data_IF_480923703728
#
_entry.id   IF_480923703728
#
_cell.length_a   1.000
_cell.length_b   1.000
_cell.length_c   1.000
_cell.angle_alpha   90.00
_cell.angle_beta   90.00
_cell.angle_gamma   90.00
#
_symmetry.space_group_name_H-M   'P 1'
#
loop_
_entity.id
_entity.type
_entity.pdbx_description
1 polymer ?
#
# COMPACT_ATOMS: atom_id res chain seq x y z
N UNK A 1 -11.19 37.81 24.45
CA UNK A 1 -11.99 36.94 24.77
C UNK A 1 -13.16 36.25 24.27
N UNK A 2 -13.37 34.90 23.64
CA UNK A 2 -13.59 34.67 22.49
C UNK A 2 -14.61 34.10 23.25
N UNK A 3 -16.62 34.30 23.23
CA UNK A 3 -17.08 33.70 23.79
C UNK A 3 -18.42 33.20 22.86
N UNK A 4 -18.09 31.50 22.80
CA UNK A 4 -19.22 30.69 22.05
C UNK A 4 -20.58 30.60 22.09
N UNK A 5 -21.22 31.20 21.90
CA UNK A 5 -22.97 31.53 22.20
C UNK A 5 -23.40 30.21 21.49
N UNK A 6 -23.64 29.17 21.71
CA UNK A 6 -24.42 28.26 20.69
C UNK A 6 -24.88 26.82 21.82
N UNK A 7 -26.31 26.23 21.49
CA UNK A 7 -26.60 25.60 22.20
C UNK A 7 -25.80 24.66 22.83
N UNK A 8 -25.58 23.97 23.86
CA UNK A 8 -25.15 22.57 24.25
C UNK A 8 -26.08 21.71 23.98
N UNK A 9 -25.49 20.68 22.99
CA UNK A 9 -26.26 19.34 22.91
C UNK A 9 -25.36 18.22 23.73
N UNK A 10 -26.29 18.10 24.61
CA UNK A 10 -25.80 16.97 25.65
C UNK A 10 -26.94 15.53 24.51
N UNK A 11 -26.03 14.42 24.19
CA UNK A 11 -27.39 12.99 24.53
C UNK A 11 -27.51 12.45 25.77
N UNK A 12 -28.22 11.49 25.82
CA UNK A 12 -28.31 10.37 26.66
C UNK A 12 -26.80 10.24 27.72
N UNK A 13 -26.23 10.04 26.79
CA UNK A 13 -24.53 9.36 27.39
C UNK A 13 -23.65 10.24 27.74
N UNK A 14 -23.80 11.46 28.03
CA UNK A 14 -22.81 12.79 28.66
C UNK A 14 -21.87 13.08 26.84
N UNK A 15 -20.82 13.55 27.69
CA UNK A 15 -19.93 13.63 26.53
C UNK A 15 -18.68 12.94 26.23
N UNK A 16 -19.16 12.16 25.42
CA UNK A 16 -17.90 11.34 24.66
C UNK A 16 -16.44 11.67 24.01
N UNK A 17 -15.77 10.55 24.15
CA UNK A 17 -14.37 10.59 23.25
C UNK A 17 -14.82 11.24 22.29
N UNK A 18 -15.72 10.91 21.14
CA UNK A 18 -16.03 11.04 19.87
C UNK A 18 -16.48 12.38 19.88
N UNK A 19 -17.04 12.95 20.62
CA UNK A 19 -17.56 14.59 20.65
C UNK A 19 -16.91 15.40 20.76
N UNK A 20 -15.51 14.99 21.47
CA UNK A 20 -14.18 15.84 21.36
C UNK A 20 -13.44 16.13 20.78
N UNK A 21 -13.22 15.15 20.03
CA UNK A 21 -12.39 14.87 19.01
C UNK A 21 -13.28 15.36 17.88
N UNK A 22 -14.62 15.28 17.47
CA UNK A 22 -15.19 16.30 16.45
C UNK A 22 -15.42 18.21 16.67
N UNK A 23 -15.00 18.07 17.94
CA UNK A 23 -15.38 19.74 18.06
C UNK A 23 -13.37 20.31 18.91
N UNK A 24 -12.81 19.49 18.82
CA UNK A 24 -11.45 19.72 19.16
C UNK A 24 -10.53 19.56 17.50
N UNK A 25 -10.80 19.03 16.61
CA UNK A 25 -10.28 18.90 15.13
C UNK A 25 -10.78 20.66 14.60
N UNK A 26 -11.54 21.12 14.78
CA UNK A 26 -11.33 22.42 13.94
C UNK A 26 -10.94 23.99 15.52
N UNK A 27 -10.40 23.53 16.30
CA UNK A 27 -10.41 23.92 17.65
C UNK A 27 -9.10 24.32 18.03
N UNK A 28 -8.23 23.59 17.03
CA UNK A 28 -6.72 23.68 17.30
C UNK A 28 -5.62 23.74 15.75
N UNK A 29 -6.71 24.06 14.86
CA UNK A 29 -6.86 24.62 13.62
C UNK A 29 -5.66 24.12 13.02
N UNK A 30 -5.31 22.37 12.50
CA UNK A 30 -4.11 21.85 11.63
C UNK A 30 -5.15 20.89 11.52
N UNK A 31 -6.04 20.82 10.23
CA UNK A 31 -6.20 19.73 9.59
C UNK A 31 -5.39 19.39 9.13
N UNK A 32 -5.06 17.65 8.24
CA UNK A 32 -3.99 17.06 7.79
C UNK A 32 -4.29 17.57 6.45
N UNK A 33 -5.25 18.57 5.86
CA UNK A 33 -5.07 19.22 4.82
C UNK A 33 -3.66 20.58 5.08
N UNK A 34 -3.94 21.00 5.99
CA UNK A 34 -3.55 22.32 6.60
C UNK A 34 -2.14 21.83 6.76
N UNK A 35 -1.80 20.64 7.13
CA UNK A 35 -0.04 20.45 7.38
C UNK A 35 0.65 19.93 6.31
N UNK A 36 -0.36 19.26 5.21
CA UNK A 36 -0.01 18.82 3.85
C UNK A 36 0.26 20.23 2.96
N UNK A 37 -0.60 21.28 3.43
CA UNK A 37 -0.42 22.25 2.56
C UNK A 37 0.87 23.22 3.00
N UNK A 38 1.16 23.15 4.62
CA UNK A 38 2.28 23.93 5.26
C UNK A 38 3.24 23.32 4.42
N UNK A 39 3.26 21.92 4.33
CA UNK A 39 4.75 20.88 3.61
C UNK A 39 4.84 21.46 2.01
N UNK A 40 4.05 21.60 1.47
CA UNK A 40 3.98 22.32 -0.11
C UNK A 40 4.62 23.17 0.34
N UNK A 41 3.85 24.18 0.79
CA UNK A 41 4.64 25.92 1.08
C UNK A 41 5.76 26.10 1.49
N UNK A 42 6.44 24.54 2.20
CA UNK A 42 7.96 24.70 2.96
C UNK A 42 8.22 24.08 1.16
N UNK A 43 7.93 23.16 0.73
CA UNK A 43 9.07 22.43 -0.90
C UNK A 43 9.01 24.10 -1.70
N UNK A 44 7.75 24.92 -1.75
CA UNK A 44 8.43 26.02 -3.01
C UNK A 44 9.30 26.97 -2.53
N UNK A 45 9.64 27.33 -0.91
CA UNK A 45 10.40 28.00 -0.16
C UNK A 45 11.47 27.33 -0.41
N UNK A 46 12.20 26.19 -0.78
CA UNK A 46 13.12 25.61 -1.12
C UNK A 46 14.16 24.74 0.20
N UNK A 47 12.81 24.70 1.43
CA UNK A 47 13.01 23.94 2.50
C UNK A 47 12.93 22.48 2.26
N UNK A 48 13.94 21.64 3.01
CA UNK A 48 13.70 20.37 2.91
C UNK A 48 12.32 20.58 2.96
N UNK A 49 11.41 20.03 2.18
CA UNK A 49 9.68 19.62 3.31
C UNK A 49 10.37 18.19 3.52
N UNK A 50 9.40 18.43 4.88
CA UNK A 50 10.16 17.27 6.06
C UNK A 50 9.50 15.98 5.61
N UNK A 51 9.94 15.13 4.73
CA UNK A 51 9.93 14.65 3.74
C UNK A 51 9.36 12.91 4.99
N UNK A 52 8.26 12.74 5.58
CA UNK A 52 8.37 11.87 5.90
C UNK A 52 8.72 10.76 6.23
N UNK A 53 9.01 10.26 7.63
CA UNK A 53 10.36 8.63 7.69
C UNK A 53 9.63 7.91 7.30
N UNK A 54 8.22 8.05 7.41
CA UNK A 54 7.05 6.74 7.28
C UNK A 54 7.17 6.03 5.82
N UNK A 55 6.53 4.64 5.71
CA UNK A 55 6.31 4.04 4.58
C UNK A 55 4.82 3.29 5.48
N UNK A 56 4.50 3.23 3.91
CA UNK A 56 2.82 2.18 4.23
C UNK A 56 3.43 0.83 3.60
N UNK A 57 2.44 -0.15 4.07
CA UNK A 57 2.69 -1.22 3.75
C UNK A 57 0.97 -2.07 3.80
N UNK A 58 0.50 -2.20 2.22
CA UNK A 58 -0.69 -2.18 2.43
C UNK A 58 -1.08 -3.70 2.25
N UNK A 59 -1.66 -4.43 3.43
CA UNK A 59 -2.34 -5.95 2.96
C UNK A 59 -3.67 -6.06 2.19
N UNK A 60 -3.73 -6.08 0.60
CA UNK A 60 -5.12 -5.65 0.29
C UNK A 60 -5.67 -7.27 -0.46
N UNK A 61 -7.17 -7.56 0.49
CA UNK A 61 -7.94 -8.63 0.35
C UNK A 61 -8.85 -8.30 -0.23
N UNK A 62 -8.88 -8.98 -1.51
CA UNK A 62 -9.80 -8.41 -2.92
C UNK A 62 -10.97 -9.24 -2.69
N UNK A 63 -12.16 -8.72 -2.92
CA UNK A 63 -12.95 -9.31 -2.09
C UNK A 63 -13.83 -9.69 -0.65
N UNK A 64 -12.97 -8.72 0.20
CA UNK A 64 -13.17 -8.49 1.42
C UNK A 64 -13.10 -9.53 2.73
N UNK A 65 -12.48 -9.52 3.62
CA UNK A 65 -12.50 -10.39 4.19
C UNK A 65 -13.56 -10.52 5.45
N UNK A 66 -14.44 -11.63 5.44
CA UNK A 66 -15.37 -11.13 6.21
C UNK A 66 -15.30 -11.64 7.84
N UNK A 67 -16.19 -10.42 8.03
CA UNK A 67 -15.70 -9.41 9.40
C UNK A 67 -16.11 -10.27 10.68
N UNK A 68 -17.89 -10.65 10.37
CA UNK A 68 -17.70 -11.58 11.49
C UNK A 68 -16.98 -12.75 11.98
N UNK A 69 -16.22 -13.05 10.82
CA UNK A 69 -15.31 -14.33 11.24
C UNK A 69 -13.95 -14.15 11.29
N UNK A 70 -13.55 -12.39 11.48
CA UNK A 70 -12.12 -12.27 11.66
C UNK A 70 -12.05 -11.06 12.91
N UNK A 71 -12.19 -9.80 12.63
CA UNK A 71 -11.90 -8.56 13.47
C UNK A 71 -12.92 -8.13 14.37
N UNK A 72 -14.64 -8.16 13.68
CA UNK A 72 -15.66 -7.99 14.49
C UNK A 72 -16.69 -9.05 14.76
N UNK A 73 -16.36 -10.47 15.65
CA UNK A 73 -16.75 -11.54 15.91
C UNK A 73 -17.77 -11.13 16.45
N UNK A 74 -19.39 -11.82 16.10
CA UNK A 74 -20.40 -11.60 17.35
C UNK A 74 -20.96 -13.12 17.96
N UNK A 75 -20.46 -13.08 19.18
CA UNK A 75 -20.50 -14.34 19.77
C UNK A 75 -22.05 -14.46 20.30
N UNK A 76 -22.49 -13.18 20.69
CA UNK A 76 -23.86 -13.06 20.93
C UNK A 76 -24.92 -12.92 19.93
N UNK A 77 -24.78 -13.16 18.42
CA UNK A 77 -25.64 -12.95 17.67
C UNK A 77 -26.43 -14.51 17.40
N UNK A 78 -27.57 -14.26 16.82
CA UNK A 78 -28.05 -15.43 16.59
C UNK A 78 -27.82 -16.68 15.77
N UNK A 79 -27.72 -17.75 15.57
CA UNK A 79 -26.85 -18.67 15.33
C UNK A 79 -27.11 -18.58 13.84
N UNK A 80 -28.08 -18.07 12.72
CA UNK A 80 -27.60 -18.04 11.72
C UNK A 80 -27.14 -16.98 11.13
N UNK A 81 -26.81 -16.00 12.19
CA UNK A 81 -26.22 -14.88 11.34
C UNK A 81 -24.86 -14.58 11.95
N UNK A 82 -24.46 -15.48 13.38
CA UNK A 82 -23.16 -15.05 14.06
C UNK A 82 -22.08 -17.09 12.71
N UNK A 83 -20.93 -15.82 13.12
CA UNK A 83 -19.81 -16.20 12.46
C UNK A 83 -19.40 -17.74 12.65
N UNK A 84 -18.91 -18.44 11.92
CA UNK A 84 -18.28 -19.90 12.47
C UNK A 84 -17.55 -19.86 13.28
N UNK A 85 -16.64 -19.14 13.73
CA UNK A 85 -15.92 -19.05 14.29
C UNK A 85 -15.81 -18.95 16.16
N UNK A 86 -15.42 -19.17 16.78
CA UNK A 86 -15.07 -18.79 18.15
C UNK A 86 -14.75 -17.44 18.69
N UNK A 87 -14.52 -16.59 19.65
CA UNK A 87 -14.16 -15.58 20.29
C UNK A 87 -12.64 -16.35 20.88
N UNK A 88 -11.59 -15.52 20.41
CA UNK A 88 -10.44 -15.48 21.63
C UNK A 88 -10.38 -14.19 21.91
N UNK A 89 -9.74 -13.91 23.02
CA UNK A 89 -9.41 -12.82 23.82
C UNK A 89 -7.90 -12.82 23.54
N UNK A 90 -7.90 -11.47 23.37
CA UNK A 90 -6.51 -10.70 22.90
C UNK A 90 -5.45 -10.03 24.08
N UNK A 91 -4.23 -9.74 23.89
CA UNK A 91 -3.94 -8.80 24.77
C UNK A 91 -4.03 -7.55 24.88
N UNK A 92 -4.93 -6.62 24.57
CA UNK A 92 -5.73 -6.31 24.82
C UNK A 92 -7.09 -6.50 25.37
N UNK A 93 -7.48 -5.96 27.25
CA UNK A 93 -8.68 -6.48 27.88
C UNK A 93 -9.84 -5.68 27.01
N UNK A 94 -11.01 -6.52 26.69
CA UNK A 94 -12.54 -6.24 26.17
C UNK A 94 -11.83 -6.04 24.85
N UNK A 95 -11.07 -6.70 23.62
CA UNK A 95 -11.09 -6.80 22.51
C UNK A 95 -10.71 -8.73 21.97
N UNK A 96 -12.07 -8.89 21.67
CA UNK A 96 -11.83 -10.38 20.96
C UNK A 96 -11.58 -10.37 19.36
N UNK A 97 -11.11 -11.25 18.90
CA UNK A 97 -10.84 -11.43 17.34
C UNK A 97 -11.78 -13.41 17.20
N UNK A 98 -11.48 -13.49 16.35
CA UNK A 98 -11.65 -14.97 15.91
C UNK A 98 -10.61 -16.19 16.40
N UNK A 99 -10.83 -17.06 16.46
CA UNK A 99 -9.75 -17.98 16.82
C UNK A 99 -8.89 -18.37 15.68
N UNK A 100 -8.76 -18.12 14.93
CA UNK A 100 -8.45 -18.68 13.46
C UNK A 100 -7.48 -17.35 13.47
N UNK A 101 -7.48 -16.08 14.42
CA UNK A 101 -6.23 -15.42 14.37
C UNK A 101 -5.32 -15.24 15.43
N UNK A 102 -4.72 -16.43 16.10
CA UNK A 102 -4.49 -16.17 17.26
C UNK A 102 -2.85 -15.56 17.69
N UNK A 103 -1.78 -15.41 16.23
CA UNK A 103 -1.01 -14.49 16.60
C UNK A 103 -0.91 -12.93 16.45
N UNK A 104 -2.24 -12.30 15.51
CA UNK A 104 -2.53 -11.23 15.71
C UNK A 104 -3.45 -10.78 17.14
N UNK A 105 -4.02 -11.53 18.09
CA UNK A 105 -3.99 -11.64 18.89
C UNK A 105 -3.75 -11.33 19.97
N UNK A 106 -2.05 -11.80 20.04
CA UNK A 106 -1.20 -11.58 20.62
C UNK A 106 -0.78 -9.84 20.99
N UNK A 107 -0.81 -9.48 19.75
CA UNK A 107 -0.03 -8.12 19.55
C UNK A 107 -1.09 -7.45 19.11
N UNK A 108 -2.17 -7.32 19.73
CA UNK A 108 -3.37 -6.40 19.65
C UNK A 108 -3.09 -5.19 20.01
N UNK A 109 -2.39 -5.09 21.20
CA UNK A 109 -1.43 -3.54 21.68
C UNK A 109 -0.89 -3.05 20.62
N UNK A 110 -0.58 -3.79 19.35
CA UNK A 110 0.26 -2.55 17.98
C UNK A 110 -1.03 -2.83 17.28
N UNK A 111 -2.26 -3.00 17.19
CA UNK A 111 -2.93 -2.88 16.04
C UNK A 111 -4.43 -1.74 16.77
N UNK A 112 -4.82 -1.52 15.38
CA UNK A 112 -6.16 -1.05 15.94
C UNK A 112 -7.39 -1.75 14.81
N UNK A 113 -8.67 -1.23 14.93
CA UNK A 113 -9.28 -2.09 14.29
C UNK A 113 -10.48 -0.86 14.15
N UNK A 114 -10.77 -0.42 12.69
CA UNK A 114 -12.03 0.94 12.21
C UNK A 114 -12.92 -0.19 11.68
N UNK A 115 -13.97 0.29 12.80
CA UNK A 115 -15.31 -0.78 12.48
C UNK A 115 -16.37 0.78 11.63
N UNK A 116 -16.04 1.81 11.35
CA UNK A 116 -16.86 2.77 11.32
C UNK A 116 -16.76 3.27 9.50
N UNK A 117 -15.83 2.16 9.17
CA UNK A 117 -15.93 2.28 7.71
C UNK A 117 -17.07 1.61 6.53
N UNK A 118 -17.81 2.20 6.04
CA UNK A 118 -18.83 1.47 5.13
C UNK A 118 -19.27 2.13 3.86
N UNK A 119 -19.98 1.65 2.83
CA UNK A 119 -20.14 1.98 2.11
C UNK A 119 -22.11 1.18 1.47
N UNK A 120 -22.46 2.18 0.05
CA UNK A 120 -23.95 1.32 -0.24
C UNK A 120 -23.74 0.47 -1.32
N UNK A 121 -22.47 -0.09 -1.84
CA UNK A 121 -22.12 -0.50 -2.85
C UNK A 121 -21.76 -1.99 -2.75
N UNK A 122 -22.28 -3.03 -2.97
CA UNK A 122 -22.70 -4.88 -2.82
C UNK A 122 -21.67 -5.26 -4.06
N UNK A 123 -20.81 -4.69 -5.17
CA UNK A 123 -19.92 -4.65 -6.21
C UNK A 123 -18.83 -4.68 -5.69
N UNK A 124 -17.88 -6.01 -6.14
CA UNK A 124 -16.39 -6.06 -5.56
C UNK A 124 -15.38 -4.48 -6.15
N UNK A 125 -15.42 -4.70 -7.50
CA UNK A 125 -14.73 -4.05 -8.46
C UNK A 125 -15.05 -2.36 -7.75
N UNK A 126 -15.80 -1.53 -7.85
CA UNK A 126 -16.22 -0.71 -7.81
C UNK A 126 -16.21 0.20 -6.26
N UNK A 127 -16.32 -0.83 -5.39
CA UNK A 127 -16.32 -1.36 -3.73
C UNK A 127 -14.25 -0.85 -3.34
N UNK A 128 -13.42 -1.89 -4.24
CA UNK A 128 -12.06 -1.99 -4.10
C UNK A 128 -11.08 -0.56 -4.79
N UNK A 129 -11.81 -0.14 -6.02
CA UNK A 129 -11.85 1.43 -6.40
C UNK A 129 -11.87 2.43 -5.18
N UNK A 130 -13.18 2.18 -4.41
CA UNK A 130 -13.21 3.22 -3.68
C UNK A 130 -12.37 3.17 -2.45
N UNK A 131 -12.18 2.08 -1.99
CA UNK A 131 -11.63 1.89 -0.66
C UNK A 131 -9.90 2.40 -1.33
N UNK A 132 -9.11 2.10 -2.49
CA UNK A 132 -8.13 2.16 -3.38
C UNK A 132 -7.99 3.49 -3.59
N UNK A 133 -8.66 4.46 -3.72
CA UNK A 133 -8.95 5.72 -4.35
C UNK A 133 -9.16 7.06 -3.67
N UNK A 134 -10.41 6.47 -2.57
CA UNK A 134 -11.47 7.49 -2.13
C UNK A 134 -12.20 7.85 -2.83
N UNK A 135 -12.56 7.54 -3.87
CA UNK A 135 -13.82 8.13 -5.23
C UNK A 135 -15.04 6.68 -5.60
N UNK A 136 -15.61 6.66 -5.63
CA UNK A 136 -16.68 6.07 -6.32
C UNK A 136 -15.96 5.78 -7.63
N UNK A 137 -15.97 4.17 -8.24
CA UNK A 137 -15.07 4.19 -9.11
C UNK A 137 -15.84 3.33 -10.62
N UNK A 138 -15.18 3.14 -11.64
CA UNK A 138 -15.25 2.66 -12.81
C UNK A 138 -16.56 1.62 -11.84
N UNK A 139 -17.80 1.22 -12.96
CA UNK A 139 -18.67 0.00 -12.98
C UNK A 139 -18.58 -0.85 -14.22
N UNK A 140 -18.90 -1.77 -13.43
CA UNK A 140 -18.77 -2.71 -14.80
C UNK A 140 -18.89 -2.53 -16.26
N UNK A 141 -20.03 -1.49 -16.40
CA UNK A 141 -20.55 -1.20 -17.55
C UNK A 141 -18.93 0.05 -17.63
N UNK A 142 -18.51 1.03 -17.17
CA UNK A 142 -17.50 1.58 -17.32
C UNK A 142 -15.88 1.51 -16.69
N UNK A 143 -15.22 0.63 -16.87
CA UNK A 143 -14.36 -0.24 -16.37
C UNK A 143 -12.78 0.45 -16.25
N UNK A 144 -12.81 1.84 -16.96
CA UNK A 144 -11.64 2.57 -17.38
C UNK A 144 -11.43 3.01 -15.85
N UNK A 145 -9.72 2.82 -15.11
CA UNK A 145 -9.39 3.71 -13.95
C UNK A 145 -9.43 5.16 -14.23
N UNK A 146 -10.19 5.76 -13.31
CA UNK A 146 -10.97 6.93 -13.16
C UNK A 146 -10.11 8.30 -12.11
N UNK A 147 -9.64 7.60 -11.26
CA UNK A 147 -8.91 8.13 -10.23
C UNK A 147 -7.50 7.65 -9.67
N UNK A 148 -6.23 8.59 -9.58
CA UNK A 148 -5.02 7.70 -9.19
C UNK A 148 -5.31 6.82 -7.69
N UNK A 149 -4.69 5.54 -7.64
CA UNK A 149 -4.61 4.88 -6.50
C UNK A 149 -4.38 5.39 -4.75
N UNK A 150 -4.32 5.76 -3.76
CA UNK A 150 -3.60 6.09 -2.58
C UNK A 150 -2.13 6.01 -2.94
N UNK A 151 -1.62 4.77 -3.45
CA UNK A 151 -0.11 4.48 -3.33
C UNK A 151 0.66 5.31 -4.36
N UNK A 152 -0.06 5.34 -5.91
CA UNK A 152 0.23 6.89 -6.88
C UNK A 152 0.17 7.51 -6.36
N UNK A 153 -0.79 8.35 -5.21
CA UNK A 153 -0.54 9.98 -4.77
C UNK A 153 0.43 10.17 -4.12
N UNK A 154 0.82 8.54 -3.25
CA UNK A 154 2.01 8.93 -2.42
C UNK A 154 3.31 8.75 -3.27
N UNK A 155 3.24 8.02 -4.35
CA UNK A 155 4.61 8.37 -5.13
C UNK A 155 4.83 9.18 -5.88
N UNK A 156 3.47 10.45 -5.97
CA UNK A 156 3.78 11.76 -6.85
C UNK A 156 3.82 12.61 -5.59
N UNK A 157 3.08 12.57 -4.51
CA UNK A 157 3.40 13.72 -3.65
C UNK A 157 4.84 13.19 -2.97
N UNK A 158 5.23 12.36 -2.74
CA UNK A 158 6.16 12.22 -1.66
C UNK A 158 7.68 11.54 -1.98
N UNK A 159 7.40 11.22 -3.45
CA UNK A 159 8.69 10.31 -4.01
C UNK A 159 8.98 8.56 -3.67
N UNK A 160 10.08 8.29 -3.52
CA UNK A 160 10.65 7.36 -2.78
C UNK A 160 11.37 8.02 -1.85
N UNK A 161 11.90 7.22 -0.75
CA UNK A 161 12.84 7.76 0.28
C UNK A 161 13.93 7.84 -0.11
N UNK A 162 14.73 6.61 -0.74
CA UNK A 162 15.91 6.60 -1.22
C UNK A 162 16.09 6.51 -2.67
N UNK A 163 16.12 7.21 -3.24
CA UNK A 163 16.28 6.58 -5.17
C UNK A 163 17.14 5.87 -5.19
N UNK A 164 17.42 4.73 -6.01
CA UNK A 164 16.70 4.59 -7.05
C UNK A 164 15.39 3.78 -7.01
N UNK A 165 14.98 3.58 -5.67
CA UNK A 165 14.09 2.58 -5.07
C UNK A 165 12.95 3.46 -5.82
N UNK A 166 11.70 2.60 -6.47
CA UNK A 166 10.43 2.68 -6.62
C UNK A 166 9.50 2.98 -5.36
N UNK A 167 9.20 4.53 -5.76
CA UNK A 167 8.22 4.83 -4.45
C UNK A 167 6.77 3.88 -4.46
N UNK A 168 6.68 3.50 -4.94
CA UNK A 168 5.03 2.90 -5.23
C UNK A 168 5.37 1.19 -5.76
N UNK A 169 5.29 0.24 -5.13
CA UNK A 169 5.39 -1.47 -5.60
C UNK A 169 4.42 -2.25 -5.19
N UNK A 170 4.04 -2.77 -6.34
CA UNK A 170 2.74 -3.96 -5.93
C UNK A 170 3.28 -5.71 -6.23
N UNK A 171 2.63 -6.41 -5.36
CA UNK A 171 3.20 -7.59 -4.82
C UNK A 171 2.19 -8.72 -5.12
N UNK A 172 2.20 -9.23 -5.66
CA UNK A 172 3.10 -10.01 -7.32
C UNK A 172 2.80 -9.13 -8.10
N UNK A 173 1.75 -8.50 -8.30
CA UNK A 173 0.80 -7.58 -9.65
C UNK A 173 -0.03 -6.52 -9.63
N UNK A 174 -0.28 -5.82 -10.20
CA UNK A 174 -1.70 -5.02 -9.59
C UNK A 174 -3.11 -6.06 -10.03
N UNK A 175 -3.87 -5.37 -9.43
CA UNK A 175 -5.44 -6.21 -9.59
C UNK A 175 -6.01 -5.90 -10.88
N UNK A 176 -6.82 -6.41 -11.38
CA UNK A 176 -7.29 -6.97 -12.97
C UNK A 176 -8.00 -5.60 -13.37
N UNK A 177 -8.82 -5.00 -12.28
CA UNK A 177 -9.96 -3.75 -12.45
C UNK A 177 -8.96 -2.30 -12.32
N UNK A 178 -7.69 -2.67 -12.17
CA UNK A 178 -6.95 -1.57 -12.52
C UNK A 178 -7.04 0.06 -11.74
N UNK A 179 -7.97 -0.67 -10.57
CA UNK A 179 -7.67 0.71 -9.45
C UNK A 179 -6.66 0.87 -8.48
N UNK A 180 -5.54 0.06 -8.85
CA UNK A 180 -4.18 0.31 -8.45
C UNK A 180 -3.05 1.49 -8.99
N UNK A 181 -3.73 1.78 -10.00
CA UNK A 181 -2.86 2.84 -11.30
C UNK A 181 -2.83 4.49 -10.65
N UNK A 182 -1.79 4.81 -11.51
CA UNK A 182 -1.96 6.41 -11.56
C UNK A 182 -3.22 7.43 -12.26
N UNK A 183 -3.20 6.88 -13.31
CA UNK A 183 -3.80 7.38 -14.04
C UNK A 183 -3.59 8.86 -15.08
N UNK A 184 -3.99 9.65 -14.64
CA UNK A 184 -3.84 11.13 -15.07
C UNK A 184 -2.71 12.00 -14.63
N UNK A 185 -1.81 11.16 -13.04
CA UNK A 185 -0.83 11.84 -12.76
C UNK A 185 0.40 11.64 -13.68
N UNK A 186 0.04 9.79 -14.32
CA UNK A 186 1.24 9.95 -15.36
C UNK A 186 2.06 8.35 -14.77
N UNK A 187 2.44 7.91 -16.06
CA UNK A 187 2.65 6.48 -15.91
C UNK A 187 4.28 6.19 -14.97
N UNK A 188 4.88 7.44 -14.72
CA UNK A 188 5.82 7.68 -13.61
C UNK A 188 5.50 6.72 -12.23
N UNK A 189 4.51 7.16 -11.86
CA UNK A 189 3.83 6.72 -10.59
C UNK A 189 2.67 5.83 -10.55
N UNK A 190 3.04 5.09 -11.61
CA UNK A 190 2.40 3.36 -11.40
C UNK A 190 3.04 2.61 -10.82
N UNK A 191 2.87 1.82 -10.26
CA UNK A 191 3.07 0.77 -9.30
C UNK A 191 4.49 0.10 -9.66
N UNK A 192 5.97 -0.35 -9.52
CA UNK A 192 6.74 -1.13 -10.12
C UNK A 192 6.04 -2.66 -9.81
N UNK A 193 5.50 -3.48 -10.59
CA UNK A 193 4.89 -4.47 -10.27
C UNK A 193 6.24 -5.98 -9.86
N UNK A 194 5.81 -6.59 -9.50
CA UNK A 194 7.30 -7.90 -9.13
C UNK A 194 7.19 -8.78 -9.77
N UNK A 195 5.92 -9.03 -10.07
CA UNK A 195 5.48 -10.17 -11.43
C UNK A 195 5.45 -11.77 -11.18
N UNK A 196 5.87 -11.71 -9.79
CA UNK A 196 5.75 -13.51 -9.57
C UNK A 196 5.43 -13.40 -8.06
N UNK A 197 5.15 -14.11 -7.70
CA UNK A 197 5.27 -15.09 -6.04
C UNK A 197 6.28 -14.85 -5.33
N UNK A 198 7.18 -14.16 -4.42
CA UNK A 198 8.10 -14.64 -3.63
C UNK A 198 8.74 -15.78 -2.99
N UNK A 199 7.81 -16.33 -3.03
CA UNK A 199 8.05 -18.09 -2.69
C UNK A 199 8.01 -18.84 -3.50
N UNK A 200 8.16 -18.51 -4.86
CA UNK A 200 8.57 -19.58 -5.83
C UNK A 200 9.63 -20.34 -5.86
N UNK A 201 10.12 -21.24 -6.31
CA UNK A 201 11.85 -21.12 -6.44
C UNK A 201 12.92 -20.80 -7.25
N UNK A 202 12.11 -20.14 -8.23
CA UNK A 202 12.69 -19.60 -9.17
C UNK A 202 12.30 -18.30 -8.98
N UNK A 203 12.06 -17.86 -8.44
CA UNK A 203 11.82 -16.26 -7.76
C UNK A 203 12.45 -15.25 -8.54
N UNK A 204 12.18 -14.29 -9.60
CA UNK A 204 13.02 -13.49 -9.98
C UNK A 204 12.19 -12.36 -10.61
N UNK A 205 12.60 -11.06 -10.25
CA UNK A 205 11.85 -10.05 -10.68
C UNK A 205 11.92 -9.57 -12.01
N UNK A 206 10.87 -9.51 -13.05
CA UNK A 206 11.06 -9.42 -14.55
C UNK A 206 12.03 -8.01 -14.46
N UNK A 207 13.02 -7.96 -15.10
CA UNK A 207 14.05 -6.33 -15.90
C UNK A 207 14.61 -5.97 -14.62
N UNK A 208 14.94 -6.71 -13.40
CA UNK A 208 15.98 -6.61 -13.12
C UNK A 208 17.36 -7.93 -13.32
N UNK A 209 17.53 -8.74 -13.64
CA UNK A 209 18.38 -9.58 -14.38
C UNK A 209 18.40 -9.04 -15.65
N UNK A 210 19.66 -8.73 -16.34
CA UNK A 210 20.46 -8.27 -17.16
C UNK A 210 20.37 -9.59 -18.44
N UNK A 211 19.76 -9.16 -19.13
CA UNK A 211 19.73 -10.00 -20.70
C UNK A 211 20.68 -10.78 -21.06
N UNK A 212 21.15 -12.26 -20.71
CA UNK A 212 22.33 -12.78 -21.02
C UNK A 212 23.02 -12.42 -22.40
N UNK A 213 24.56 -11.72 -21.98
CA UNK A 213 25.44 -11.12 -22.56
C UNK A 213 25.42 -9.68 -22.21
N UNK A 214 24.50 -8.70 -21.15
CA UNK A 214 24.89 -7.60 -20.90
C UNK A 214 25.58 -7.75 -19.48
N UNK A 215 26.72 -7.23 -19.37
CA UNK A 215 27.53 -6.59 -18.22
C UNK A 215 27.23 -5.56 -17.55
N UNK A 216 27.13 -5.23 -16.37
CA UNK A 216 27.29 -3.92 -15.59
C UNK A 216 27.89 -3.17 -16.60
N UNK A 217 29.09 -3.04 -16.75
CA UNK A 217 29.98 -2.58 -17.84
C UNK A 217 29.61 -2.21 -19.18
N UNK A 218 28.80 -3.11 -19.50
CA UNK A 218 28.06 -3.06 -21.46
C UNK A 218 26.49 -2.25 -20.93
N UNK A 219 26.19 -1.90 -19.29
CA UNK A 219 25.15 -0.64 -19.49
C UNK A 219 25.76 0.68 -19.67
N UNK A 220 26.55 0.55 -18.49
CA UNK A 220 27.68 1.94 -18.59
C UNK A 220 27.84 2.45 -19.70
N UNK A 221 28.16 1.59 -20.21
CA UNK A 221 29.12 1.82 -22.11
C UNK A 221 27.88 2.19 -22.87
N UNK A 222 26.81 1.67 -22.73
CA UNK A 222 25.52 2.09 -23.37
C UNK A 222 25.44 3.45 -22.62
N UNK A 223 24.90 3.50 -21.46
CA UNK A 223 24.48 4.57 -20.77
C UNK A 223 25.27 6.06 -21.41
N UNK A 224 26.85 5.96 -21.02
CA UNK A 224 27.31 6.91 -21.82
C UNK A 224 27.28 7.23 -23.23
N UNK A 225 27.50 6.27 -24.08
CA UNK A 225 26.59 6.62 -25.65
C UNK A 225 25.22 7.34 -25.73
N UNK A 226 24.77 6.79 -24.82
CA UNK A 226 22.93 7.63 -24.79
C UNK A 226 23.22 9.15 -24.44
N UNK A 227 24.01 9.26 -23.14
CA UNK A 227 24.08 10.54 -22.87
C UNK A 227 25.06 11.87 -23.68
N UNK A 228 25.72 10.73 -24.42
CA UNK A 228 26.34 11.64 -25.85
C UNK A 228 25.64 11.74 -27.06
N UNK A 229 24.44 11.17 -27.37
CA UNK A 229 23.41 11.64 -28.41
C UNK A 229 22.22 12.36 -27.80
N UNK A 230 21.86 12.18 -26.61
CA UNK A 230 21.04 12.64 -25.94
C UNK A 230 21.40 14.55 -25.60
N UNK A 231 22.89 14.64 -25.39
CA UNK A 231 22.79 16.10 -25.49
C UNK A 231 23.76 17.07 -26.84
N UNK A 232 23.60 15.73 -27.72
CA UNK A 232 23.34 16.54 -29.19
C UNK A 232 21.77 16.79 -29.50
N UNK A 233 20.73 16.20 -29.28
CA UNK A 233 19.66 16.42 -29.41
C UNK A 233 19.04 17.29 -28.39
N UNK A 234 19.71 17.46 -27.07
CA UNK A 234 19.22 19.01 -26.03
C UNK A 234 19.02 20.27 -26.70
N UNK A 235 20.54 20.48 -27.50
CA UNK A 235 20.45 21.86 -28.43
C UNK A 235 19.60 22.00 -28.81
N UNK A 236 18.41 21.26 -29.16
CA UNK A 236 17.27 21.28 -29.95
C UNK A 236 15.90 21.54 -29.61
N UNK A 237 16.05 20.88 -28.25
CA UNK A 237 14.63 20.99 -27.47
C UNK A 237 14.17 22.33 -26.62
N UNK A 238 13.81 22.88 -26.89
CA UNK A 238 13.48 24.31 -26.48
C UNK A 238 11.79 24.00 -25.52
N UNK A 239 11.37 22.54 -25.59
CA UNK A 239 10.38 22.06 -25.01
C UNK A 239 10.19 21.57 -23.43
N UNK A 240 11.72 21.52 -23.28
CA UNK A 240 12.20 20.57 -21.89
C UNK A 240 11.36 18.93 -21.75
N UNK A 241 10.66 19.10 -22.81
CA UNK A 241 9.94 16.89 -23.10
C UNK A 241 11.32 16.41 -23.11
N UNK A 242 12.71 16.76 -23.47
CA UNK A 242 13.84 15.50 -23.66
C UNK A 242 14.30 15.32 -22.28
N UNK A 243 14.58 16.65 -21.39
CA UNK A 243 14.89 16.56 -19.93
C UNK A 243 13.99 15.44 -19.14
N UNK A 244 12.61 15.42 -18.99
CA UNK A 244 11.45 14.51 -18.48
C UNK A 244 11.95 12.77 -18.70
N UNK A 245 12.13 13.10 -20.11
CA UNK A 245 12.47 11.27 -20.55
C UNK A 245 13.89 11.07 -20.08
N UNK A 246 14.59 12.01 -20.25
CA UNK A 246 15.67 11.97 -19.98
C UNK A 246 16.36 11.29 -18.38
N UNK A 247 15.71 11.84 -17.54
CA UNK A 247 15.10 11.49 -15.95
C UNK A 247 14.58 10.12 -15.88
N UNK A 248 13.67 9.44 -16.68
CA UNK A 248 12.57 8.78 -16.61
C UNK A 248 14.15 7.59 -17.11
N UNK A 249 14.80 7.65 -18.17
CA UNK A 249 15.55 6.57 -18.59
C UNK A 249 16.75 6.06 -18.13
N UNK A 250 17.24 7.16 -17.18
CA UNK A 250 18.29 7.52 -15.75
C UNK A 250 17.81 6.72 -14.57
N UNK A 251 16.34 6.53 -14.19
CA UNK A 251 16.16 6.18 -13.08
C UNK A 251 15.57 4.90 -13.59
N UNK A 252 15.05 4.32 -14.68
CA UNK A 252 15.21 3.00 -15.45
C UNK A 252 15.94 1.84 -15.32
N UNK A 253 17.55 2.74 -15.78
CA UNK A 253 18.54 1.78 -15.69
C UNK A 253 19.19 1.91 -14.15
N UNK A 254 19.37 2.61 -13.49
CA UNK A 254 19.31 2.76 -12.37
C UNK A 254 18.73 2.23 -11.11
N UNK A 255 17.28 1.61 -11.14
CA UNK A 255 16.65 0.47 -11.12
C UNK A 255 17.29 -0.83 -11.63
N UNK A 256 17.43 -0.84 -13.17
CA UNK A 256 17.77 -2.06 -13.50
C UNK A 256 19.35 -2.08 -12.83
N UNK A 257 20.21 -1.50 -13.05
CA UNK A 257 21.73 -2.03 -12.52
C UNK A 257 21.76 -1.46 -11.11
N UNK A 258 21.38 -1.03 -10.36
CA UNK A 258 21.77 -0.41 -8.57
C UNK A 258 21.48 -1.99 -7.99
N UNK A 259 22.53 -2.24 -6.84
CA UNK A 259 23.07 -3.15 -6.33
C UNK A 259 22.14 -3.29 -4.93
N UNK A 260 21.41 -1.66 -4.71
CA UNK A 260 20.32 -1.68 -3.76
C UNK A 260 19.14 -2.31 -4.33
N UNK A 261 18.57 -2.35 -5.17
CA UNK A 261 17.58 -2.91 -5.80
C UNK A 261 17.78 -4.27 -5.95
N UNK A 262 18.61 -4.78 -6.55
CA UNK A 262 19.16 -5.96 -6.94
C UNK A 262 19.23 -6.56 -5.00
N UNK A 263 19.70 -6.33 -4.23
CA UNK A 263 19.49 -6.59 -2.73
C UNK A 263 18.05 -6.82 -1.81
N UNK A 264 17.56 -5.93 -2.47
CA UNK A 264 16.37 -5.30 -1.81
C UNK A 264 15.45 -6.27 -2.44
N UNK A 265 15.46 -7.35 -3.64
CA UNK A 265 14.65 -8.08 -3.65
C UNK A 265 15.24 -9.73 -3.61
N UNK A 266 16.25 -9.74 -3.04
CA UNK A 266 16.65 -10.57 -3.25
C UNK A 266 16.54 -11.48 -1.88
N UNK A 267 15.47 -12.32 -1.60
CA UNK A 267 15.12 -13.02 -0.32
C UNK A 267 15.84 -14.40 -0.03
N UNK A 268 16.75 -14.78 -1.08
CA UNK A 268 17.96 -15.19 -0.57
C UNK A 268 18.88 -14.87 0.18
N UNK A 269 18.91 -13.56 0.36
CA UNK A 269 19.69 -13.02 1.34
C UNK A 269 19.62 -12.63 2.54
N UNK A 270 18.26 -13.38 2.74
CA UNK A 270 17.75 -13.74 4.38
C UNK A 270 18.25 -15.05 5.16
N UNK A 271 18.29 -14.69 6.39
CA UNK A 271 18.53 -16.17 7.12
C UNK A 271 17.32 -16.88 6.89
N UNK A 272 17.24 -17.98 6.77
CA UNK A 272 16.50 -18.92 6.19
C UNK A 272 15.15 -19.26 7.88
N UNK A 273 15.82 -19.06 8.70
CA UNK A 273 15.17 -18.69 10.03
C UNK A 273 13.79 -17.61 10.37
N UNK A 274 14.66 -16.47 9.36
CA UNK A 274 13.37 -15.10 9.24
C UNK A 274 12.75 -15.70 8.27
N UNK A 275 12.55 -16.19 7.11
CA UNK A 275 12.14 -16.65 6.14
C UNK A 275 11.01 -17.67 6.61
N UNK A 276 11.58 -18.81 7.38
CA UNK A 276 10.49 -19.55 8.22
C UNK A 276 9.74 -18.72 8.98
N UNK A 277 10.01 -17.61 9.91
CA UNK A 277 9.30 -16.67 10.79
C UNK A 277 8.12 -16.53 9.82
N UNK A 278 7.97 -15.63 9.19
CA UNK A 278 7.27 -15.11 8.10
C UNK A 278 5.99 -15.66 7.52
N UNK A 279 6.71 -17.63 6.64
CA UNK A 279 5.89 -18.68 6.09
C UNK A 279 6.47 -18.56 5.12
N UNK A 280 6.28 -19.67 4.52
CA UNK A 280 7.10 -20.39 3.40
C UNK A 280 6.06 -20.25 2.58
N UNK A 281 4.86 -19.17 2.23
CA UNK A 281 3.66 -19.20 1.17
C UNK A 281 3.96 -18.02 1.21
N UNK A 282 2.72 -17.77 0.25
CA UNK A 282 3.00 -16.33 -0.55
C UNK A 282 3.16 -14.96 0.17
N UNK A 283 1.76 -15.12 1.53
CA UNK A 283 1.95 -14.16 2.40
C UNK A 283 2.94 -13.28 2.89
N UNK A 284 3.52 -14.42 3.38
CA UNK A 284 4.78 -14.12 4.79
C UNK A 284 6.16 -13.72 3.33
N UNK A 285 6.34 -14.32 2.35
CA UNK A 285 7.58 -13.66 1.86
C UNK A 285 6.65 -11.93 0.95
N UNK A 286 6.05 -12.29 0.54
CA UNK A 286 5.51 -11.15 0.12
C UNK A 286 5.33 -9.74 1.51
N UNK A 287 5.36 -10.12 2.42
CA UNK A 287 5.47 -9.21 3.39
C UNK A 287 7.14 -9.13 4.07
N UNK A 288 7.85 -10.39 4.20
CA UNK A 288 9.69 -10.02 3.96
C UNK A 288 10.16 -9.26 3.24
N UNK A 289 9.05 -9.60 1.85
CA UNK A 289 9.87 -8.77 0.69
C UNK A 289 9.51 -7.20 0.77
N UNK A 290 8.30 -7.24 1.18
CA UNK A 290 7.42 -5.59 1.57
C UNK A 290 8.60 -5.09 2.23
N UNK A 291 8.65 -6.07 3.94
CA UNK A 291 9.88 -4.95 4.23
C UNK A 291 11.13 -5.04 4.05
N UNK A 292 12.00 -5.40 3.21
CA UNK A 292 13.17 -5.27 2.83
C UNK A 292 13.02 -4.11 1.85
N UNK A 293 12.62 -3.72 0.89
CA UNK A 293 11.89 -2.81 0.30
C UNK A 293 11.63 -1.43 0.82
N UNK A 294 10.64 -1.26 1.79
CA UNK A 294 10.83 -0.30 2.82
C UNK A 294 11.83 -0.17 3.15
N UNK A 295 13.13 -0.84 4.09
CA UNK A 295 13.64 -0.86 4.79
C UNK A 295 15.34 0.05 3.51
N UNK A 296 15.01 -0.63 2.14
CA UNK A 296 15.60 -0.03 1.17
C UNK A 296 15.14 1.18 0.74
N UNK A 297 14.15 1.75 0.97
CA UNK A 297 13.50 2.98 0.56
C UNK A 297 12.33 2.95 -0.04
N UNK A 298 11.90 1.98 -0.48
CA UNK A 298 10.38 1.88 -0.99
C UNK A 298 9.48 3.01 -0.17
N UNK A 299 8.31 3.86 -0.59
CA UNK A 299 7.59 4.39 0.12
C UNK A 299 6.45 3.57 0.57
N UNK A 300 5.67 2.95 -0.59
CA UNK A 300 4.47 2.24 -0.88
C UNK A 300 4.75 0.55 -1.23
N UNK A 301 4.03 -0.53 -0.38
CA UNK A 301 4.48 -1.57 -1.23
C UNK A 301 2.45 -1.65 -0.73
N UNK A 302 1.87 -2.62 -1.71
CA UNK A 302 0.87 -2.99 -1.64
C UNK A 302 0.79 -4.45 -1.96
N UNK A 303 0.66 -5.70 -1.06
CA UNK A 303 0.92 -6.58 -0.93
C UNK A 303 -0.95 -7.21 -1.26
N UNK A 304 -1.06 -7.76 -2.56
CA UNK A 304 -2.10 -8.37 -3.00
C UNK A 304 -2.12 -9.96 -2.91
N UNK A 305 -3.29 -9.79 -1.63
CA UNK A 305 -3.12 -11.50 -0.67
C UNK A 305 -4.04 -12.55 -1.80
N UNK A 306 -4.57 -11.97 -3.08
CA UNK A 306 -5.43 -12.84 -4.00
C UNK A 306 -6.97 -12.95 -4.01
N UNK A 307 -8.01 -13.57 -4.02
CA UNK A 307 -8.95 -14.09 -3.79
C UNK A 307 -9.66 -14.38 -2.77
N UNK A 308 -10.57 -13.20 -1.78
CA UNK A 308 -11.45 -13.20 -0.62
C UNK A 308 -12.89 -13.18 -1.10
N UNK A 309 -13.25 -13.39 -2.45
CA UNK A 309 -14.41 -13.09 -2.92
C UNK A 309 -15.07 -14.70 -2.71
N UNK A 310 -15.35 -15.16 -1.59
CA UNK A 310 -15.50 -16.54 -1.57
C UNK A 310 -17.21 -16.74 -1.86
N UNK A 311 -17.71 -15.84 -1.79
CA UNK A 311 -19.24 -16.05 -2.17
C UNK A 311 -20.25 -17.31 -1.28
N UNK A 312 -19.84 -17.96 -1.74
CA UNK A 312 -21.10 -19.67 -0.94
C UNK A 312 -19.83 -20.83 -0.47
N UNK A 313 -18.27 -20.14 -0.75
CA UNK A 313 -17.43 -21.75 0.10
C UNK A 313 -16.74 -20.49 1.23
N UNK A 314 -17.17 -19.38 1.81
CA UNK A 314 -16.92 -18.70 3.34
C UNK A 314 -15.88 -19.28 4.09
N UNK A 315 -16.29 -20.62 4.57
CA UNK A 315 -15.55 -21.60 5.43
C UNK A 315 -14.14 -22.10 5.11
N UNK A 316 -14.27 -22.89 3.58
CA UNK A 316 -13.41 -23.48 3.25
C UNK A 316 -12.27 -22.15 2.71
N UNK A 317 -12.41 -21.10 2.54
CA UNK A 317 -11.94 -19.73 1.77
C UNK A 317 -11.09 -19.28 2.95
N UNK A 318 -12.02 -18.80 4.26
CA UNK A 318 -11.31 -18.28 5.30
C UNK A 318 -10.11 -19.65 6.16
N UNK A 319 -10.47 -20.74 6.13
CA UNK A 319 -9.71 -21.80 6.82
C UNK A 319 -8.03 -21.72 5.69
N UNK A 320 -8.58 -21.65 4.58
CA UNK A 320 -7.52 -21.36 3.66
C UNK A 320 -6.19 -19.88 3.89
N UNK A 321 -7.15 -18.96 3.80
CA UNK A 321 -6.66 -17.75 3.68
C UNK A 321 -6.59 -16.92 4.81
N UNK A 322 -6.88 -17.10 6.20
CA UNK A 322 -6.65 -16.68 7.60
C UNK A 322 -5.43 -16.89 8.18
N UNK A 323 -4.90 -18.70 8.19
CA UNK A 323 -3.76 -18.83 8.69
C UNK A 323 -2.36 -17.97 8.33
N UNK A 324 -2.25 -17.70 6.89
CA UNK A 324 -1.02 -17.06 6.05
C UNK A 324 -1.23 -15.77 6.41
N UNK A 325 -2.42 -15.10 6.81
CA UNK A 325 -2.46 -13.34 7.21
C UNK A 325 -1.88 -13.30 8.51
N UNK A 326 -2.78 -14.42 9.23
CA UNK A 326 -2.75 -13.88 10.79
C UNK A 326 -0.82 -14.00 11.25
N UNK A 327 -0.08 -14.30 10.58
CA UNK A 327 1.58 -15.12 10.50
C UNK A 327 2.33 -13.99 10.38
#
# INVERSE_FOLDING_TARGET
MLRIDGHSFQNCSGVTRRSFLQIGAPLLGLGIADLLRLDSQAADAGRPVSSSKKSLIIFWTDGGVSQQDSYDVKPDAPAEYRGMYQPIGTSVPGIALSERLPFQAKVMDRLSIVRSVHHENGIHAPSAHWMQTGYFGPTLARNAAQKPSLGSVIARSLGSRQPPMPAYVTIPKSESFGYQGAVYLGKAFNPFEVGADPNAKDFKVPNLSLPNGLTTRSVDSRRTLLKTFDTLRRDIDETGVMEGLDTFKQQALEMVAGDRMRAAFNLNAEDPKVRDQYGRHRYGQSALLARRLVEAGARCVNINTGNWDHHNDVEKGLDEHLPPLDR
#
